data_IF_846285300530
#
_entry.id   IF_846285300530
#
_cell.length_a   1.000
_cell.length_b   1.000
_cell.length_c   1.000
_cell.angle_alpha   90.00
_cell.angle_beta   90.00
_cell.angle_gamma   90.00
#
_symmetry.space_group_name_H-M   'P 1'
#
loop_
_entity.id
_entity.type
_entity.pdbx_description
1 polymer ?
#
# COMPACT_ATOMS: atom_id res chain seq x y z
N UNK A 1 -14.75 6.40 18.13
CA UNK A 1 -14.11 7.51 17.42
C UNK A 1 -12.79 8.03 18.16
N UNK A 2 -11.97 7.97 16.83
CA UNK A 2 -10.64 8.17 17.61
C UNK A 2 -9.88 9.88 16.91
N UNK A 3 -9.53 10.69 17.70
CA UNK A 3 -8.87 12.04 17.20
C UNK A 3 -7.24 11.97 16.80
N UNK A 4 -7.32 12.62 15.83
CA UNK A 4 -5.69 12.84 15.15
C UNK A 4 -5.72 14.23 15.00
N UNK A 5 -4.97 14.51 16.14
CA UNK A 5 -4.80 16.18 16.08
C UNK A 5 -3.35 16.47 15.34
N UNK A 6 -3.48 17.25 14.41
CA UNK A 6 -2.44 17.71 13.69
C UNK A 6 -2.35 19.09 13.91
N UNK A 7 -0.80 19.63 14.70
CA UNK A 7 -0.63 20.83 14.83
C UNK A 7 0.14 21.90 13.74
N UNK A 8 0.11 22.89 13.44
CA UNK A 8 0.79 23.46 12.34
C UNK A 8 0.36 24.99 12.55
N UNK A 9 1.87 25.73 12.33
CA UNK A 9 1.96 26.96 12.42
C UNK A 9 0.85 27.78 11.46
N UNK A 10 1.24 27.50 10.20
CA UNK A 10 0.63 27.98 9.33
C UNK A 10 -0.02 26.92 8.16
N UNK A 11 -0.57 27.53 7.36
CA UNK A 11 -1.06 26.58 6.43
C UNK A 11 0.12 26.33 5.36
N UNK A 12 1.18 26.76 4.92
CA UNK A 12 2.05 26.56 4.11
C UNK A 12 2.93 25.15 4.96
N UNK A 13 2.80 24.93 5.95
CA UNK A 13 3.60 23.96 6.56
C UNK A 13 3.11 22.48 6.23
N UNK A 14 1.52 22.74 5.86
CA UNK A 14 0.89 21.18 5.27
C UNK A 14 0.80 20.98 4.26
N UNK A 15 1.75 21.93 3.43
CA UNK A 15 1.69 21.40 1.85
C UNK A 15 2.93 21.06 1.48
N UNK A 16 3.52 20.87 0.46
CA UNK A 16 4.63 20.16 0.26
C UNK A 16 5.41 21.37 -0.63
N UNK A 17 5.98 22.15 -0.40
CA UNK A 17 6.72 23.32 -0.89
C UNK A 17 7.29 23.10 -2.04
N UNK A 18 8.14 22.17 -2.21
CA UNK A 18 8.63 21.80 -3.80
C UNK A 18 7.52 21.46 -4.96
N UNK A 19 6.42 21.03 -4.24
CA UNK A 19 5.32 20.86 -5.16
C UNK A 19 4.43 22.57 -5.79
N UNK A 20 4.86 22.68 -7.46
CA UNK A 20 3.70 24.14 -7.47
C UNK A 20 2.25 23.76 -7.57
N UNK A 21 1.87 22.34 -6.84
CA UNK A 21 0.66 21.77 -6.48
C UNK A 21 0.47 21.60 -5.05
N UNK A 22 -1.10 21.50 -4.68
CA UNK A 22 -1.66 21.67 -3.71
C UNK A 22 -1.61 20.26 -2.97
N UNK A 23 -0.05 19.52 -2.93
CA UNK A 23 0.02 18.01 -2.64
C UNK A 23 -0.04 18.57 -0.87
N UNK A 24 0.05 17.75 -0.42
CA UNK A 24 0.05 17.31 0.78
C UNK A 24 1.40 17.22 1.54
N UNK A 25 2.06 18.01 2.74
CA UNK A 25 3.65 17.52 3.36
C UNK A 25 3.64 16.10 3.02
N UNK A 26 4.82 15.33 3.14
CA UNK A 26 4.95 14.36 3.38
C UNK A 26 4.97 13.97 4.14
N UNK A 27 5.09 14.69 5.54
CA UNK A 27 5.66 14.82 7.22
C UNK A 27 4.34 14.80 7.29
N UNK A 28 3.56 15.11 7.14
CA UNK A 28 1.80 15.41 7.02
C UNK A 28 1.58 13.73 6.87
N UNK A 29 1.30 13.37 5.61
CA UNK A 29 1.08 11.89 5.49
C UNK A 29 1.89 10.94 6.00
N UNK A 30 2.99 10.86 6.58
CA UNK A 30 3.60 10.06 7.46
C UNK A 30 3.28 10.26 8.74
N UNK A 31 2.91 10.90 9.43
CA UNK A 31 2.47 11.17 10.79
C UNK A 31 0.87 11.04 10.46
N UNK A 32 -0.15 10.77 10.07
CA UNK A 32 -1.20 10.57 9.47
C UNK A 32 -1.62 8.81 9.35
N UNK A 33 -0.17 8.15 8.40
CA UNK A 33 -0.65 7.04 8.37
C UNK A 33 0.25 6.30 9.48
N UNK A 34 0.75 6.80 9.87
CA UNK A 34 1.49 6.49 11.70
C UNK A 34 0.72 6.14 12.66
N UNK A 35 -0.41 7.62 13.13
CA UNK A 35 -1.24 7.47 13.83
C UNK A 35 -2.55 6.18 13.53
N UNK A 36 -2.89 6.18 12.29
CA UNK A 36 -3.97 5.51 11.58
C UNK A 36 -3.79 3.98 11.64
N UNK A 37 -2.63 3.87 11.77
CA UNK A 37 -1.98 1.96 12.42
C UNK A 37 -1.93 1.67 13.53
N UNK A 38 -2.51 2.67 14.48
CA UNK A 38 -2.70 2.51 15.52
C UNK A 38 -4.01 2.61 15.94
N UNK A 39 -4.88 2.59 15.00
CA UNK A 39 -6.35 2.65 15.18
C UNK A 39 -7.32 1.73 14.42
N UNK A 40 -8.04 0.99 15.50
CA UNK A 40 -8.92 -0.28 14.38
C UNK A 40 -9.62 0.14 13.42
N UNK A 41 -9.67 -0.89 12.39
CA UNK A 41 -10.26 -0.42 11.27
C UNK A 41 -11.81 -0.46 11.40
N UNK A 42 -12.18 -0.65 12.39
CA UNK A 42 -13.60 -0.86 12.85
C UNK A 42 -14.43 0.64 13.20
N UNK A 43 -13.23 1.26 13.54
CA UNK A 43 -13.51 2.98 14.26
C UNK A 43 -13.48 4.20 13.40
N UNK A 44 -14.39 4.77 13.57
CA UNK A 44 -14.49 6.03 12.93
C UNK A 44 -13.19 7.14 13.38
N UNK A 45 -12.94 7.72 12.39
CA UNK A 45 -11.20 8.78 12.89
C UNK A 45 -11.71 9.86 12.61
N UNK A 46 -11.24 10.89 13.00
CA UNK A 46 -11.33 12.30 12.85
C UNK A 46 -10.26 12.82 13.08
N UNK A 47 -9.68 14.03 11.90
CA UNK A 47 -8.69 14.48 11.88
C UNK A 47 -8.61 15.88 11.98
N UNK A 48 -8.50 16.36 13.10
CA UNK A 48 -8.19 17.60 14.01
C UNK A 48 -7.24 18.43 13.25
N UNK A 49 -7.15 19.29 12.52
CA UNK A 49 -5.97 20.24 12.03
C UNK A 49 -6.16 21.61 13.06
N UNK A 50 -5.10 21.60 13.92
CA UNK A 50 -4.95 23.13 14.72
C UNK A 50 -3.80 24.14 13.85
N UNK A 51 -4.90 25.33 13.50
CA UNK A 51 -3.29 25.83 12.84
C UNK A 51 -4.15 27.64 13.32
N UNK A 52 -2.58 28.53 13.58
CA UNK A 52 -3.08 29.76 14.32
C UNK A 52 -3.35 30.90 13.02
N UNK A 53 -3.38 30.31 11.46
CA UNK A 53 -4.21 31.42 10.38
C UNK A 53 -5.22 30.14 9.81
N UNK A 54 -6.04 31.42 9.25
CA UNK A 54 -7.20 30.66 8.80
C UNK A 54 -6.66 29.76 7.38
N UNK A 55 -7.57 28.86 7.16
CA UNK A 55 -7.12 27.61 6.20
C UNK A 55 -8.22 27.56 5.62
N UNK A 56 -7.65 27.30 4.15
CA UNK A 56 -8.74 26.91 2.95
C UNK A 56 -9.37 25.75 2.83
N UNK A 57 -10.15 25.35 3.44
CA UNK A 57 -10.99 24.19 3.71
C UNK A 57 -10.45 23.35 2.97
N UNK A 58 -11.69 24.10 1.63
CA UNK A 58 -12.13 23.62 0.46
C UNK A 58 -10.35 22.86 -0.31
N UNK A 59 -9.37 23.24 -0.28
CA UNK A 59 -8.04 23.59 -1.11
C UNK A 59 -7.39 22.05 -0.11
N UNK A 60 -7.50 21.92 1.42
CA UNK A 60 -7.05 20.70 2.16
C UNK A 60 -7.60 19.78 2.33
N UNK A 61 -9.19 19.98 1.58
CA UNK A 61 -10.03 18.54 1.53
C UNK A 61 -10.07 18.27 -0.26
N UNK A 62 -9.53 18.88 -0.90
CA UNK A 62 -9.02 18.20 -2.38
C UNK A 62 -7.68 17.86 -2.25
N UNK A 63 -6.87 18.45 -1.49
CA UNK A 63 -5.55 18.00 -1.14
C UNK A 63 -5.96 16.32 -0.48
N UNK A 64 -6.55 16.54 0.07
CA UNK A 64 -6.51 14.76 0.45
C UNK A 64 -6.77 14.08 -0.27
N UNK A 65 -8.19 14.44 -0.47
CA UNK A 65 -8.55 13.58 -2.24
C UNK A 65 -7.51 13.14 -3.04
N UNK A 66 -6.57 13.84 -3.29
CA UNK A 66 -5.79 13.84 -4.59
C UNK A 66 -4.95 12.76 -3.90
N UNK A 67 -4.70 12.80 -2.72
CA UNK A 67 -3.53 12.13 -1.53
C UNK A 67 -4.22 10.73 -2.00
N UNK A 68 -5.22 10.69 -1.68
CA UNK A 68 -6.01 9.15 -1.34
C UNK A 68 -5.93 8.56 -2.93
N UNK A 69 -6.37 9.56 -3.73
CA UNK A 69 -6.59 8.78 -5.45
C UNK A 69 -4.85 8.18 -5.49
N UNK A 70 -4.16 9.01 -5.87
CA UNK A 70 -2.46 8.77 -5.73
C UNK A 70 -1.95 8.04 -5.35
N UNK A 71 -2.11 7.67 -4.11
CA UNK A 71 -1.85 6.32 -2.80
C UNK A 71 -2.64 5.34 -3.61
N UNK A 72 -3.84 4.84 -3.73
CA UNK A 72 -4.92 4.46 -4.24
C UNK A 72 -4.13 4.22 -5.67
N UNK A 73 -3.80 4.08 -6.53
CA UNK A 73 -3.45 4.10 -7.78
C UNK A 73 -2.15 3.12 -7.43
N UNK A 74 -1.23 3.84 -6.98
CA UNK A 74 -0.03 3.37 -6.32
C UNK A 74 0.10 1.51 -5.96
N UNK A 75 -1.15 1.66 -5.27
CA UNK A 75 -1.75 0.37 -4.94
C UNK A 75 -2.12 -0.67 -5.38
N UNK A 76 -2.81 0.22 -6.50
CA UNK A 76 -3.30 -1.04 -7.27
C UNK A 76 -1.95 -1.34 -8.39
N UNK A 77 -1.22 -0.63 -8.72
CA UNK A 77 0.13 -0.58 -9.87
C UNK A 77 0.65 -2.19 -8.85
N UNK A 78 1.17 -1.39 -7.70
CA UNK A 78 2.02 -2.34 -6.71
C UNK A 78 1.25 -4.11 -6.84
N UNK A 79 -0.17 -4.45 -6.81
CA UNK A 79 -0.98 -5.16 -6.53
C UNK A 79 -0.58 -5.91 -8.03
N UNK A 80 -1.00 -5.22 -9.01
CA UNK A 80 -0.70 -5.37 -10.60
C UNK A 80 0.75 -6.31 -10.72
N UNK A 81 1.52 -5.60 -10.71
CA UNK A 81 2.97 -5.72 -10.69
C UNK A 81 3.28 -7.31 -9.80
N UNK A 82 2.69 -7.33 -8.36
CA UNK A 82 2.76 -8.91 -7.41
C UNK A 82 1.83 -10.50 -8.43
N UNK A 83 0.64 -9.48 -8.97
CA UNK A 83 -0.08 -10.35 -9.60
C UNK A 83 0.98 -11.16 -10.79
N UNK A 84 1.28 -10.03 -11.87
CA UNK A 84 1.91 -10.49 -12.59
C UNK A 84 3.77 -11.79 -12.49
N UNK A 85 4.00 -11.15 -11.45
CA UNK A 85 5.17 -11.90 -11.18
C UNK A 85 4.85 -13.19 -10.78
N UNK A 86 3.84 -13.76 -9.93
CA UNK A 86 3.22 -14.59 -8.84
C UNK A 86 2.61 -15.49 -10.20
N UNK A 87 1.87 -15.33 -11.20
CA UNK A 87 1.55 -15.94 -13.00
C UNK A 87 2.37 -16.38 -13.26
N UNK A 88 4.04 -15.90 -13.75
CA UNK A 88 5.11 -15.60 -14.12
C UNK A 88 6.07 -16.86 -13.72
N UNK A 89 6.09 -16.96 -12.50
CA UNK A 89 6.69 -17.77 -11.70
C UNK A 89 6.07 -18.86 -11.90
N UNK A 90 4.62 -19.28 -11.59
CA UNK A 90 4.12 -20.65 -11.67
C UNK A 90 4.04 -21.14 -13.17
N UNK A 91 4.30 -20.46 -13.71
CA UNK A 91 3.84 -20.72 -15.29
C UNK A 91 5.73 -21.48 -15.77
N UNK A 92 6.71 -20.36 -14.84
CA UNK A 92 8.14 -21.75 -15.22
C UNK A 92 8.04 -22.73 -14.26
N UNK A 93 8.11 -22.73 -12.60
CA UNK A 93 7.70 -23.47 -11.79
C UNK A 93 6.87 -24.96 -12.44
N UNK A 94 5.37 -24.85 -13.06
CA UNK A 94 4.82 -25.94 -13.80
C UNK A 94 5.45 -25.96 -15.13
N UNK A 95 6.48 -25.75 -15.90
CA UNK A 95 6.97 -25.80 -17.02
C UNK A 95 8.00 -26.73 -16.81
N UNK A 96 9.14 -26.37 -15.76
CA UNK A 96 10.32 -27.45 -15.19
C UNK A 96 9.34 -28.69 -14.93
N UNK A 97 8.59 -28.41 -14.13
CA UNK A 97 7.96 -29.86 -13.15
C UNK A 97 7.36 -30.70 -14.64
N UNK A 98 6.57 -29.95 -15.38
CA UNK A 98 6.22 -31.01 -16.82
C UNK A 98 7.09 -31.49 -17.44
N UNK A 99 8.65 -30.89 -17.67
CA UNK A 99 9.26 -31.39 -18.40
C UNK A 99 10.20 -32.14 -17.77
N UNK A 100 10.55 -32.00 -16.65
CA UNK A 100 10.99 -33.43 -15.39
C UNK A 100 10.68 -34.13 -15.63
N UNK A 101 8.66 -34.00 -16.09
CA UNK A 101 7.94 -35.97 -15.53
C UNK A 101 8.34 -36.31 -17.31
N UNK A 102 8.12 -35.54 -18.39
CA UNK A 102 8.46 -35.67 -19.62
C UNK A 102 9.99 -36.49 -20.21
N UNK A 103 10.96 -36.38 -19.31
CA UNK A 103 12.12 -36.80 -19.99
C UNK A 103 12.83 -37.84 -18.57
N UNK A 104 11.75 -38.12 -17.87
CA UNK A 104 12.17 -39.35 -16.56
C UNK A 104 12.98 -40.11 -17.39
N UNK A 105 12.39 -40.98 -18.38
CA UNK A 105 12.70 -42.08 -18.74
C UNK A 105 13.90 -41.82 -19.58
N UNK A 106 14.60 -41.00 -20.35
CA UNK A 106 15.61 -40.80 -21.19
C UNK A 106 16.83 -39.78 -20.13
N UNK A 107 17.17 -39.76 -19.02
CA UNK A 107 17.75 -38.59 -18.11
C UNK A 107 17.97 -39.30 -17.35
N UNK A 108 19.42 -39.01 -16.65
CA UNK A 108 20.10 -39.47 -15.25
C UNK A 108 19.16 -38.82 -14.21
N UNK A 109 18.88 -39.57 -12.94
CA UNK A 109 18.13 -39.26 -11.85
C UNK A 109 18.64 -38.18 -11.31
N UNK A 110 20.41 -37.79 -11.16
CA UNK A 110 20.58 -36.83 -10.90
C UNK A 110 19.68 -35.26 -11.43
N UNK A 111 20.04 -35.25 -12.86
CA UNK A 111 19.17 -33.96 -14.13
C UNK A 111 18.03 -34.11 -13.35
N UNK A 112 16.96 -35.46 -13.42
CA UNK A 112 15.25 -35.17 -13.18
C UNK A 112 15.28 -34.43 -11.52
N UNK A 113 16.67 -34.91 -10.61
CA UNK A 113 16.32 -34.76 -9.47
C UNK A 113 16.58 -32.61 -9.33
N UNK A 114 17.45 -32.42 -10.04
CA UNK A 114 17.45 -31.07 -10.23
C UNK A 114 16.54 -30.34 -10.64
N UNK A 115 16.13 -30.47 -12.28
CA UNK A 115 14.94 -29.80 -12.81
C UNK A 115 14.05 -29.91 -11.93
N UNK A 116 13.59 -31.13 -11.17
CA UNK A 116 12.02 -31.33 -10.27
C UNK A 116 12.57 -30.05 -8.94
N UNK A 117 13.37 -30.07 -8.72
CA UNK A 117 13.49 -28.96 -7.37
C UNK A 117 14.11 -27.42 -8.13
N UNK A 118 14.37 -27.56 -9.02
CA UNK A 118 14.31 -25.98 -9.91
C UNK A 118 12.57 -25.79 -10.07
N UNK A 119 11.39 -26.52 -10.03
CA UNK A 119 10.50 -26.11 -10.46
C UNK A 119 9.78 -26.40 -8.80
N UNK A 120 10.04 -27.09 -8.29
CA UNK A 120 9.55 -26.87 -6.49
C UNK A 120 9.92 -25.56 -5.95
N UNK A 121 11.17 -25.08 -6.18
CA UNK A 121 11.54 -23.71 -5.68
C UNK A 121 10.67 -23.01 -5.80
N UNK A 122 10.69 -22.61 -7.37
CA UNK A 122 9.90 -21.98 -7.84
C UNK A 122 8.35 -21.75 -7.42
N UNK A 123 7.84 -22.42 -7.38
CA UNK A 123 6.60 -22.86 -6.83
C UNK A 123 6.59 -22.69 -5.07
N UNK A 124 7.54 -23.04 -4.36
CA UNK A 124 7.51 -22.22 -3.07
C UNK A 124 7.35 -20.61 -3.05
N UNK A 125 8.30 -20.08 -3.90
CA UNK A 125 8.37 -18.85 -4.14
C UNK A 125 7.38 -17.42 -4.20
N UNK A 126 6.53 -18.51 -5.05
CA UNK A 126 5.04 -18.02 -5.52
C UNK A 126 4.71 -18.23 -3.99
N UNK A 127 4.46 -19.23 -3.63
CA UNK A 127 3.39 -19.42 -1.86
C UNK A 127 4.08 -18.29 -1.26
N UNK A 128 5.14 -18.42 -0.96
CA UNK A 128 5.71 -17.28 -0.18
C UNK A 128 5.32 -15.95 -0.11
N UNK A 129 5.52 -15.74 -1.74
CA UNK A 129 5.11 -13.60 -2.01
C UNK A 129 3.10 -14.22 -1.70
N UNK A 130 2.61 -14.97 -2.06
CA UNK A 130 0.93 -14.99 -2.25
C UNK A 130 0.75 -14.98 -0.37
N UNK A 131 1.26 -15.53 0.70
CA UNK A 131 0.95 -15.68 1.51
C UNK A 131 1.48 -14.25 2.58
N UNK A 132 2.41 -13.98 2.02
CA UNK A 132 3.32 -12.74 3.16
C UNK A 132 2.53 -11.31 2.82
N UNK A 133 2.88 -10.91 1.24
CA UNK A 133 2.95 -9.97 0.52
C UNK A 133 0.81 -9.54 0.09
N UNK A 134 0.22 -10.28 -0.29
CA UNK A 134 -1.41 -10.20 -0.17
C UNK A 134 -1.78 -9.82 1.10
N UNK A 135 -1.82 -10.20 1.69
CA UNK A 135 -1.90 -9.66 3.12
C UNK A 135 -1.76 -8.17 3.69
N UNK A 136 -0.64 -8.13 3.28
CA UNK A 136 0.37 -6.66 3.43
C UNK A 136 -0.99 -5.47 2.58
N UNK A 137 -0.62 -5.86 1.41
CA UNK A 137 -1.61 -5.12 0.48
C UNK A 137 -3.20 -5.03 0.51
N UNK A 138 -3.52 -6.00 1.14
CA UNK A 138 -5.16 -5.73 1.56
C UNK A 138 -5.35 -4.56 2.56
N UNK A 139 -4.53 -4.93 3.89
CA UNK A 139 -4.22 -4.10 4.82
C UNK A 139 -4.49 -2.77 4.64
N UNK A 140 -3.64 -2.44 3.91
CA UNK A 140 -3.08 -0.95 3.43
C UNK A 140 -4.14 -0.57 2.67
N UNK A 141 -4.46 -1.27 1.58
CA UNK A 141 -5.88 -0.89 0.66
C UNK A 141 -7.52 -0.64 2.06
N UNK A 142 -7.12 -1.84 3.05
CA UNK A 142 -8.26 -1.21 3.90
C UNK A 142 -8.17 -0.02 4.76
N UNK A 143 -6.82 0.35 5.35
CA UNK A 143 -6.55 1.73 5.76
C UNK A 143 -7.05 2.99 4.92
N UNK A 144 -6.80 2.63 3.68
CA UNK A 144 -7.09 3.73 2.70
C UNK A 144 -8.41 3.99 2.56
N UNK A 145 -9.21 2.93 2.69
CA UNK A 145 -10.56 2.97 2.72
C UNK A 145 -10.91 3.82 3.60
N UNK A 146 -10.76 2.92 4.52
CA UNK A 146 -11.20 3.87 6.30
C UNK A 146 -10.70 5.34 6.36
N UNK A 147 -9.49 5.75 5.70
CA UNK A 147 -9.68 7.36 5.65
C UNK A 147 -10.31 8.23 4.52
N UNK A 148 -10.64 7.08 3.88
CA UNK A 148 -12.01 8.30 2.90
C UNK A 148 -13.19 7.66 3.57
N UNK A 149 -13.56 6.97 3.41
CA UNK A 149 -15.32 6.43 4.35
C UNK A 149 -15.73 6.52 5.60
N UNK A 150 -14.64 7.25 6.17
CA UNK A 150 -14.95 6.91 7.90
C UNK A 150 -14.20 7.95 8.83
N UNK A 151 -13.18 9.26 7.53
CA UNK A 151 -12.50 9.98 8.20
C UNK A 151 -13.07 11.51 8.04
N UNK A 152 -13.37 12.41 9.31
CA UNK A 152 -14.25 13.43 9.00
C UNK A 152 -12.77 14.41 9.49
N UNK A 153 -12.95 15.72 8.58
CA UNK A 153 -11.59 16.52 8.58
C UNK A 153 -12.04 17.54 9.39
N UNK A 154 -11.87 18.43 10.09
CA UNK A 154 -12.10 19.32 11.01
C UNK A 154 -10.91 20.48 11.18
N UNK A 155 -11.28 21.60 11.27
CA UNK A 155 -10.47 22.53 10.96
C UNK A 155 -10.68 23.50 12.24
N UNK A 156 -9.64 24.07 13.39
CA UNK A 156 -9.76 24.70 14.31
C UNK A 156 -8.58 25.80 14.15
N UNK A 157 -9.17 27.13 13.94
CA UNK A 157 -7.92 28.32 14.24
C UNK A 157 -8.14 28.39 15.60
N UNK A 158 -6.63 28.54 16.40
CA UNK A 158 -6.69 29.03 17.54
C UNK A 158 -5.73 30.08 17.64
N UNK A 159 -5.85 30.98 18.07
CA UNK A 159 -5.04 32.45 17.88
C UNK A 159 -4.04 31.88 18.92
#
# INVERSE_FOLDING_TARGET
MQDIIVKANCESDLYNHYSGTSELSTDLREYIELKQRRISLHQDMRIIIVTKQPVDEERMKQAFNDWYDEEFQLLKREARINIMRQLWMFIIGAMFIAVSITIEKFVDKVAFTILSTIGAFAMWEMAGVWIIQNPRLRQRRRMLRQLRDKCTIEFHCKP
#
